data_IF_686520978504
#
_entry.id   IF_686520978504
#
_cell.length_a   1.000
_cell.length_b   1.000
_cell.length_c   1.000
_cell.angle_alpha   90.00
_cell.angle_beta   90.00
_cell.angle_gamma   90.00
#
_symmetry.space_group_name_H-M   'P 1'
#
loop_
_entity.id
_entity.type
_entity.pdbx_description
1 polymer ?
#
# COMPACT_ATOMS: atom_id res chain seq x y z
N UNK A 1 17.06 -18.81 16.17
CA UNK A 1 15.66 -18.82 16.09
C UNK A 1 15.38 -18.09 15.16
N UNK A 2 13.67 -18.18 14.81
CA UNK A 2 13.66 -17.72 13.72
C UNK A 2 13.52 -15.97 13.61
N UNK A 3 13.45 -15.19 13.16
CA UNK A 3 13.40 -13.77 12.60
C UNK A 3 11.68 -13.20 12.68
N UNK A 4 10.95 -14.31 11.65
CA UNK A 4 9.67 -14.23 11.84
C UNK A 4 8.81 -14.08 12.81
N UNK A 5 8.90 -14.14 14.17
CA UNK A 5 8.36 -14.46 15.29
C UNK A 5 8.79 -13.06 16.07
N UNK A 6 9.91 -12.93 15.51
CA UNK A 6 10.65 -11.19 16.43
C UNK A 6 10.56 -10.13 15.83
N UNK A 7 10.15 -9.77 14.58
CA UNK A 7 10.40 -8.98 13.73
C UNK A 7 8.71 -8.37 13.38
N UNK A 8 8.39 -7.42 13.80
CA UNK A 8 6.95 -7.17 13.56
C UNK A 8 6.74 -5.93 12.70
N UNK A 9 6.22 -5.37 11.52
CA UNK A 9 6.22 -4.18 10.90
C UNK A 9 5.40 -2.84 11.34
N UNK A 10 6.16 -2.30 10.78
CA UNK A 10 5.80 -0.66 11.75
C UNK A 10 7.06 -0.49 12.97
N UNK A 11 7.92 -1.84 13.48
CA UNK A 11 8.64 -1.34 14.67
C UNK A 11 10.07 -1.30 14.12
N UNK A 12 10.78 -0.33 14.99
CA UNK A 12 12.46 0.13 14.76
C UNK A 12 12.85 -1.70 15.44
N UNK A 13 14.25 -1.21 14.58
CA UNK A 13 15.35 -2.51 15.28
C UNK A 13 16.87 -2.38 15.20
N UNK A 14 17.13 -2.43 15.94
CA UNK A 14 18.74 -2.60 15.00
C UNK A 14 19.57 -4.00 15.28
N UNK A 15 20.13 -4.02 13.84
CA UNK A 15 20.36 -5.00 13.24
C UNK A 15 21.86 -5.21 14.04
N UNK A 16 22.77 -6.29 14.06
CA UNK A 16 23.75 -6.79 14.84
C UNK A 16 24.58 -7.99 14.17
N UNK A 17 25.30 -8.23 13.35
CA UNK A 17 26.11 -9.47 12.89
C UNK A 17 25.46 -9.75 11.54
N UNK A 18 25.34 -8.98 10.99
CA UNK A 18 24.64 -8.72 9.60
C UNK A 18 25.74 -9.40 8.53
N UNK A 19 25.14 -10.15 7.46
CA UNK A 19 25.80 -10.32 6.07
C UNK A 19 25.23 -9.27 5.15
N UNK A 20 26.31 -8.72 4.23
CA UNK A 20 25.82 -7.93 3.29
C UNK A 20 26.03 -8.19 1.90
N UNK A 21 25.07 -8.19 0.88
CA UNK A 21 24.94 -9.19 -0.58
C UNK A 21 24.56 -7.45 -2.05
N UNK A 22 25.60 -7.39 -2.51
CA UNK A 22 24.94 -6.60 -3.65
C UNK A 22 23.59 -6.90 -4.61
N UNK A 23 23.17 -5.76 -4.49
CA UNK A 23 21.46 -5.41 -4.74
C UNK A 23 21.92 -6.25 -6.19
N UNK A 24 22.47 -6.16 -7.24
CA UNK A 24 22.64 -6.16 -8.93
C UNK A 24 22.45 -7.90 -8.57
N UNK A 25 22.81 -8.27 -7.46
CA UNK A 25 23.03 -10.12 -7.60
C UNK A 25 22.22 -11.29 -7.56
N UNK A 26 20.87 -10.37 -7.77
CA UNK A 26 20.08 -11.39 -7.21
C UNK A 26 18.24 -11.08 -7.73
N UNK A 27 17.38 -11.50 -7.57
CA UNK A 27 16.12 -11.09 -8.26
C UNK A 27 15.33 -9.56 -7.30
N UNK A 28 15.80 -9.41 -6.46
CA UNK A 28 15.52 -8.14 -5.67
C UNK A 28 15.82 -7.43 -6.46
N UNK A 29 17.17 -6.66 -7.24
CA UNK A 29 17.43 -5.72 -7.90
C UNK A 29 15.85 -4.81 -8.50
N UNK A 30 15.31 -5.90 -9.20
CA UNK A 30 13.68 -5.48 -9.78
C UNK A 30 12.91 -4.98 -8.91
N UNK A 31 12.77 -5.50 -7.67
CA UNK A 31 11.43 -5.94 -6.80
C UNK A 31 11.82 -4.42 -5.84
N UNK A 32 12.77 -4.58 -5.40
CA UNK A 32 13.08 -3.20 -4.28
C UNK A 32 13.84 -2.20 -5.34
N UNK A 33 12.95 -0.89 -5.72
CA UNK A 33 13.52 0.64 -5.87
C UNK A 33 14.49 1.12 -4.20
N UNK A 34 15.02 -0.31 -4.28
CA UNK A 34 15.84 0.73 -2.76
C UNK A 34 17.37 1.32 -3.16
N UNK A 35 17.28 2.69 -3.23
CA UNK A 35 18.68 3.07 -3.63
C UNK A 35 20.32 3.01 -2.80
N UNK A 36 20.24 1.40 -2.88
CA UNK A 36 21.20 0.80 -1.86
C UNK A 36 21.92 -0.02 -2.68
N UNK A 37 23.30 0.33 -2.97
CA UNK A 37 24.46 -1.19 -3.50
C UNK A 37 23.93 -2.18 -3.32
N UNK A 38 23.96 -2.04 -1.68
CA UNK A 38 23.61 -3.60 -0.82
C UNK A 38 22.44 -4.03 0.07
N UNK A 39 21.67 -5.13 -0.10
CA UNK A 39 20.89 -5.48 1.14
C UNK A 39 21.55 -6.37 1.75
N UNK A 40 20.59 -6.21 3.50
CA UNK A 40 21.26 -6.97 4.79
C UNK A 40 20.81 -8.57 4.35
N UNK A 41 21.59 -9.12 4.84
CA UNK A 41 20.99 -10.50 5.10
C UNK A 41 21.61 -11.45 6.73
N UNK A 42 20.56 -11.50 6.60
CA UNK A 42 20.24 -12.36 8.01
C UNK A 42 20.75 -13.20 7.89
N UNK A 43 21.40 -14.14 9.15
CA UNK A 43 22.31 -15.53 9.53
C UNK A 43 21.59 -15.79 11.01
N UNK A 44 22.43 -17.12 11.18
CA UNK A 44 21.74 -17.54 12.51
C UNK A 44 22.28 -16.90 13.80
N UNK A 45 23.43 -16.34 13.21
CA UNK A 45 24.42 -15.43 14.31
C UNK A 45 24.07 -13.76 14.71
N UNK A 46 23.09 -13.53 13.40
CA UNK A 46 22.61 -12.24 13.57
C UNK A 46 21.42 -11.96 14.74
N UNK A 47 21.47 -10.41 15.03
CA UNK A 47 20.86 -10.39 16.19
C UNK A 47 19.60 -8.56 16.06
N UNK A 48 18.71 -8.95 16.09
CA UNK A 48 18.26 -7.55 16.34
C UNK A 48 17.29 -8.02 17.62
N UNK A 49 17.64 -6.16 18.17
CA UNK A 49 17.21 -5.84 19.39
C UNK A 49 16.33 -4.60 18.80
N UNK A 50 15.17 -4.22 19.76
CA UNK A 50 14.37 -2.83 19.64
C UNK A 50 16.01 -1.76 20.21
N UNK A 51 16.18 -1.13 19.67
CA UNK A 51 16.94 0.50 20.24
C UNK A 51 16.77 0.64 21.44
N UNK A 52 17.88 0.84 22.22
CA UNK A 52 17.55 1.54 23.25
C UNK A 52 17.15 3.08 23.92
N UNK A 53 16.69 3.44 22.50
CA UNK A 53 15.36 4.89 22.53
C UNK A 53 14.96 4.94 21.33
N UNK A 54 13.79 4.95 21.41
CA UNK A 54 12.71 5.48 20.05
C UNK A 54 13.78 6.14 18.98
N UNK A 55 13.85 5.71 18.08
CA UNK A 55 14.55 6.43 17.02
C UNK A 55 13.78 7.08 15.73
N UNK A 56 13.00 8.04 15.46
CA UNK A 56 12.20 8.76 14.85
C UNK A 56 12.57 8.48 13.56
N UNK A 57 13.27 7.42 12.66
CA UNK A 57 13.42 7.05 11.58
C UNK A 57 11.65 7.13 11.40
N UNK A 58 12.29 8.61 9.94
CA UNK A 58 11.26 8.97 9.25
C UNK A 58 10.77 7.51 8.66
N UNK A 59 9.49 6.58 9.11
CA UNK A 59 8.90 5.31 8.90
C UNK A 59 8.43 5.50 7.29
N UNK A 60 8.08 6.85 6.75
CA UNK A 60 7.22 7.20 5.68
C UNK A 60 8.62 7.51 4.51
N UNK A 61 7.71 7.26 3.20
CA UNK A 61 8.88 8.15 1.95
C UNK A 61 8.74 9.37 1.81
N UNK A 62 10.12 9.92 1.29
CA UNK A 62 10.81 10.49 1.84
C UNK A 62 9.77 11.81 0.95
N UNK A 63 8.79 11.44 -0.09
CA UNK A 63 7.97 11.88 -1.06
C UNK A 63 6.99 10.97 -1.38
N UNK A 64 5.31 11.59 -1.51
CA UNK A 64 4.56 10.96 -1.98
C UNK A 64 4.16 11.37 -3.33
N UNK A 65 3.86 10.58 -4.53
CA UNK A 65 3.63 10.95 -5.47
C UNK A 65 2.21 11.33 -5.57
N UNK A 66 2.11 12.62 -6.53
CA UNK A 66 0.75 12.67 -6.59
C UNK A 66 0.31 12.18 -7.58
N UNK A 67 -1.59 11.85 -7.10
CA UNK A 67 -2.25 10.63 -7.99
C UNK A 67 -2.09 10.85 -9.55
N UNK A 68 -2.07 12.29 -10.07
CA UNK A 68 -2.29 12.39 -11.62
C UNK A 68 -0.65 11.22 -12.00
N UNK A 69 0.34 12.05 -11.24
CA UNK A 69 1.57 11.53 -11.85
C UNK A 69 2.15 9.39 -11.55
N UNK A 70 0.67 9.10 -10.47
CA UNK A 70 0.80 7.61 -10.62
C UNK A 70 0.81 7.23 -12.18
N UNK A 71 0.00 7.73 -12.83
CA UNK A 71 -0.29 6.84 -14.10
C UNK A 71 0.72 7.35 -15.21
N UNK A 72 1.51 8.07 -15.03
CA UNK A 72 2.61 8.29 -15.87
C UNK A 72 3.79 7.13 -15.77
N UNK A 73 3.62 6.81 -14.29
CA UNK A 73 4.75 5.43 -13.83
C UNK A 73 5.31 4.54 -14.78
N UNK A 74 6.15 3.88 -15.01
CA UNK A 74 6.22 2.37 -15.63
C UNK A 74 5.11 1.27 -14.91
N UNK A 75 5.03 0.73 -15.84
CA UNK A 75 4.40 -1.04 -14.91
C UNK A 75 5.33 -1.53 -14.43
N UNK A 76 5.17 -1.89 -13.21
CA UNK A 76 5.90 -2.13 -12.80
C UNK A 76 6.60 -1.51 -11.42
N UNK A 77 6.87 -0.74 -11.80
CA UNK A 77 7.52 0.40 -11.12
C UNK A 77 6.42 0.45 -9.41
N UNK A 78 7.43 0.92 -8.32
CA UNK A 78 6.92 1.42 -6.92
C UNK A 78 6.38 2.83 -6.51
N UNK A 79 5.73 3.25 -5.99
CA UNK A 79 4.77 3.85 -6.03
C UNK A 79 4.68 4.34 -4.62
N UNK A 80 5.08 5.50 -3.97
CA UNK A 80 4.31 5.78 -2.21
C UNK A 80 3.07 6.94 -2.49
N UNK A 81 1.80 6.68 -2.11
CA UNK A 81 1.19 7.23 -2.53
C UNK A 81 0.28 7.48 -1.42
N UNK A 82 -0.47 8.28 -0.76
CA UNK A 82 -0.99 9.07 0.26
C UNK A 82 -2.61 9.77 0.05
N UNK A 83 -3.81 9.19 0.76
CA UNK A 83 -4.83 9.71 0.35
C UNK A 83 -6.05 9.32 0.94
N UNK A 84 -7.25 10.03 1.55
CA UNK A 84 -8.50 9.56 2.30
C UNK A 84 -9.06 8.69 1.62
N UNK A 85 -9.55 7.15 2.21
CA UNK A 85 -9.88 6.02 2.05
C UNK A 85 -11.39 6.95 1.42
N UNK A 86 -12.20 6.71 0.48
CA UNK A 86 -13.39 6.69 -0.12
C UNK A 86 -14.38 5.51 0.01
N UNK A 87 -13.38 4.36 -0.36
CA UNK A 87 -14.42 3.02 -0.53
C UNK A 87 -13.15 1.96 -0.21
N UNK A 88 -14.20 1.12 0.39
CA UNK A 88 -13.82 -0.60 0.52
C UNK A 88 -14.52 -1.39 0.21
N UNK A 89 -13.86 -2.49 -0.92
CA UNK A 89 -14.55 -3.05 -1.50
C UNK A 89 -15.17 -4.64 -0.93
N UNK A 90 -15.75 -5.55 -0.80
CA UNK A 90 -16.04 -6.57 0.26
C UNK A 90 -14.91 -7.72 -0.52
N UNK A 91 -14.64 -8.47 -0.01
CA UNK A 91 -13.21 -9.27 -0.03
C UNK A 91 -13.68 -10.31 -1.28
N UNK A 92 -13.21 -10.36 -2.31
CA UNK A 92 -13.17 -11.34 -3.16
C UNK A 92 -11.83 -12.77 -3.33
N UNK A 93 -12.59 -13.37 -4.24
CA UNK A 93 -11.49 -14.95 -4.11
C UNK A 93 -11.66 -15.61 -3.35
N UNK A 94 -12.46 -15.51 -2.56
CA UNK A 94 -12.79 -16.55 -1.21
C UNK A 94 -13.34 -17.84 -1.60
N UNK A 95 -13.89 -17.87 -2.82
CA UNK A 95 -14.24 -19.39 -3.51
C UNK A 95 -13.81 -19.84 -4.31
N UNK A 96 -12.36 -19.74 -4.61
CA UNK A 96 -11.38 -19.94 -5.69
C UNK A 96 -10.19 -20.06 -4.99
N UNK A 97 -9.97 -21.80 -4.84
CA UNK A 97 -9.11 -22.40 -4.19
C UNK A 97 -7.43 -22.33 -5.05
N UNK A 98 -7.62 -22.09 -5.93
CA UNK A 98 -6.35 -21.14 -6.82
C UNK A 98 -6.16 -19.71 -6.31
N UNK A 99 -6.77 -19.06 -6.15
CA UNK A 99 -6.81 -17.20 -5.80
C UNK A 99 -6.56 -17.03 -4.43
N UNK A 100 -5.54 -16.29 -4.15
CA UNK A 100 -5.74 -15.78 -2.36
C UNK A 100 -6.52 -14.93 -2.90
N UNK A 101 -7.32 -14.42 -1.97
CA UNK A 101 -8.21 -13.63 -1.34
C UNK A 101 -7.48 -12.20 -1.24
N UNK A 102 -8.48 -10.98 -1.84
CA UNK A 102 -7.86 -9.76 -1.90
C UNK A 102 -9.09 -8.84 -1.86
N UNK A 103 -8.71 -7.57 -1.95
CA UNK A 103 -10.22 -6.40 -1.79
C UNK A 103 -9.58 -4.87 -2.51
N UNK A 104 -10.57 -4.13 -2.74
CA UNK A 104 -9.83 -3.06 -3.41
C UNK A 104 -10.02 -2.02 -2.54
N UNK A 105 -9.05 -0.93 -1.99
CA UNK A 105 -9.27 0.41 -1.57
C UNK A 105 -9.05 1.47 -2.54
N UNK A 106 -10.01 2.06 -2.71
CA UNK A 106 -9.92 3.56 -3.32
C UNK A 106 -9.83 4.94 -2.05
N UNK A 107 -8.35 5.33 -2.97
CA UNK A 107 -8.07 6.56 -2.29
C UNK A 107 -8.25 7.29 -2.74
N UNK A 108 -8.74 8.67 -2.79
CA UNK A 108 -8.99 10.03 -2.89
C UNK A 108 -8.20 10.83 -2.33
N UNK A 109 -7.12 11.89 -3.31
CA UNK A 109 -6.86 12.89 -2.72
C UNK A 109 -7.36 14.01 -2.80
N UNK A 110 -7.04 15.47 -2.25
CA UNK A 110 -6.92 16.53 -2.14
C UNK A 110 -7.90 17.30 -3.48
N UNK A 111 -7.57 17.04 -4.75
CA UNK A 111 -8.34 17.03 -6.00
C UNK A 111 -9.02 16.56 -6.71
N UNK A 112 -9.79 15.59 -5.72
CA UNK A 112 -10.69 14.25 -5.80
C UNK A 112 -10.31 13.25 -7.04
N UNK A 113 -9.05 13.84 -7.10
CA UNK A 113 -8.39 11.97 -8.51
C UNK A 113 -8.39 11.05 -7.60
N UNK A 114 -8.82 9.69 -7.61
CA UNK A 114 -9.00 8.84 -7.17
C UNK A 114 -8.00 7.49 -7.96
N UNK A 115 -7.31 6.61 -6.61
CA UNK A 115 -6.31 5.67 -7.03
C UNK A 115 -6.93 4.51 -6.53
N UNK A 116 -7.05 3.01 -7.20
CA UNK A 116 -7.51 1.97 -6.78
C UNK A 116 -6.16 1.02 -6.17
N UNK A 117 -6.39 0.44 -5.12
CA UNK A 117 -4.83 -0.18 -4.27
C UNK A 117 -5.99 -1.49 -4.36
N UNK A 118 -5.41 -2.71 -5.42
CA UNK A 118 -5.33 -4.04 -4.67
C UNK A 118 -4.36 -4.52 -3.41
N UNK A 119 -5.63 -4.67 -2.62
CA UNK A 119 -4.84 -5.28 -0.91
C UNK A 119 -4.83 -6.63 -1.13
N UNK A 120 -4.06 -7.41 -0.73
CA UNK A 120 -3.80 -8.86 -0.52
C UNK A 120 -4.23 -9.37 0.76
N UNK A 121 -4.27 -10.92 0.94
CA UNK A 121 -4.55 -11.30 1.92
C UNK A 121 -4.47 -11.12 2.98
N UNK A 122 -2.66 -11.29 3.16
CA UNK A 122 -1.81 -11.02 4.35
C UNK A 122 -2.15 -9.23 4.83
N UNK A 123 -2.58 -8.24 4.28
CA UNK A 123 -2.77 -6.85 5.01
C UNK A 123 -4.07 -7.01 5.12
N UNK A 124 -4.95 -7.77 4.29
CA UNK A 124 -6.17 -8.03 5.11
C UNK A 124 -6.15 -8.13 6.21
N UNK A 125 -5.70 -9.27 6.67
CA UNK A 125 -5.92 -9.97 7.85
C UNK A 125 -5.11 -9.31 9.15
N UNK A 126 -4.14 -8.67 8.39
CA UNK A 126 -3.73 -8.02 9.73
C UNK A 126 -4.25 -6.87 10.29
N UNK A 127 -5.26 -6.15 9.39
CA UNK A 127 -5.83 -5.01 9.35
C UNK A 127 -7.52 -5.13 9.54
N UNK A 128 -8.24 -6.02 9.90
CA UNK A 128 -9.47 -6.84 9.27
C UNK A 128 -10.62 -5.74 9.97
N UNK A 129 -10.17 -5.12 11.53
CA UNK A 129 -11.09 -4.17 12.25
C UNK A 129 -11.05 -2.72 11.05
N UNK A 130 -9.80 -2.38 11.08
CA UNK A 130 -9.37 -0.88 10.64
C UNK A 130 -9.92 -0.96 9.32
N UNK A 131 -9.84 -2.05 8.26
CA UNK A 131 -10.44 -1.85 6.81
C UNK A 131 -12.11 -1.34 6.81
N UNK A 132 -12.62 -2.20 8.11
CA UNK A 132 -13.91 -1.90 8.07
C UNK A 132 -14.33 -0.22 8.49
N UNK A 133 -13.71 0.04 9.30
CA UNK A 133 -13.92 1.20 9.20
C UNK A 133 -13.46 2.73 8.73
N UNK A 134 -12.02 2.25 8.23
CA UNK A 134 -11.47 3.52 7.55
C UNK A 134 -12.33 3.95 6.15
N UNK A 135 -13.28 3.17 5.71
CA UNK A 135 -14.07 4.27 4.85
C UNK A 135 -15.27 4.79 5.71
N UNK A 136 -16.15 4.76 6.56
CA UNK A 136 -16.66 5.73 7.69
C UNK A 136 -16.05 6.49 8.34
N UNK A 137 -15.17 6.34 8.45
CA UNK A 137 -14.11 7.41 9.70
C UNK A 137 -12.96 8.44 8.59
N UNK A 138 -13.44 7.67 6.92
CA UNK A 138 -12.68 8.86 6.25
C UNK A 138 -10.94 8.91 6.41
N UNK A 139 -10.38 7.63 7.02
CA UNK A 139 -9.17 7.57 7.40
C UNK A 139 -7.99 7.70 6.18
N UNK A 140 -7.70 8.14 6.77
CA UNK A 140 -6.14 8.58 5.66
C UNK A 140 -5.35 7.22 5.76
N UNK A 141 -4.86 6.71 4.23
CA UNK A 141 -4.28 5.71 4.39
C UNK A 141 -2.84 6.11 3.33
N UNK A 142 -1.51 5.50 4.05
CA UNK A 142 0.02 5.35 3.08
C UNK A 142 -0.26 4.29 2.60
N UNK A 143 -0.15 4.24 1.26
CA UNK A 143 0.34 2.95 0.50
C UNK A 143 1.82 3.25 0.45
N UNK A 144 2.73 2.18 0.94
CA UNK A 144 4.05 2.74 0.61
C UNK A 144 4.76 1.39 -0.29
N UNK A 145 5.18 1.51 -1.07
CA UNK A 145 6.09 0.51 -2.38
C UNK A 145 4.99 0.09 -3.00
N UNK A 146 3.65 0.96 -3.60
CA UNK A 146 2.67 0.11 -3.82
C UNK A 146 3.09 -0.36 -5.16
N UNK A 147 2.91 -1.42 -6.19
CA UNK A 147 3.67 -1.84 -7.20
C UNK A 147 2.44 -1.42 -8.24
N UNK A 148 2.88 -0.75 -9.26
CA UNK A 148 2.33 -0.32 -10.35
C UNK A 148 1.88 -0.90 -11.26
N UNK A 149 0.32 -1.49 -11.86
CA UNK A 149 -0.17 -2.57 -12.40
C UNK A 149 -0.57 -1.98 -13.38
N UNK A 150 -0.61 -2.19 -14.80
CA UNK A 150 -0.70 -1.18 -16.10
C UNK A 150 -1.63 -2.16 -16.66
N UNK A 151 -1.46 -3.37 -16.85
CA UNK A 151 -2.32 -4.31 -17.22
C UNK A 151 -4.02 -4.55 -16.99
N UNK A 152 -4.15 -4.15 -15.65
CA UNK A 152 -6.30 -3.62 -15.04
C UNK A 152 -6.10 -2.44 -15.63
N UNK A 153 -5.65 -1.47 -15.76
CA UNK A 153 -5.30 -0.45 -16.45
C UNK A 153 -6.02 -0.23 -17.69
N UNK A 154 -5.09 -1.10 -18.90
CA UNK A 154 -5.71 -1.35 -20.18
C UNK A 154 -7.41 -2.50 -20.45
N UNK A 155 -6.99 -3.07 -19.23
CA UNK A 155 -8.37 -3.90 -19.69
C UNK A 155 -9.60 -3.05 -19.38
N UNK A 156 -9.09 -1.78 -18.45
CA UNK A 156 -9.74 -0.30 -17.95
C UNK A 156 -10.11 0.41 -18.64
N UNK A 157 -9.43 0.45 -20.54
CA UNK A 157 -9.40 0.98 -21.07
C UNK A 157 -10.89 0.44 -22.06
N UNK A 158 -11.09 -0.85 -22.09
CA UNK A 158 -12.04 -1.14 -22.46
C UNK A 158 -13.17 -1.06 -21.47
N UNK A 159 -13.32 -1.47 -20.18
CA UNK A 159 -14.10 -1.23 -19.14
C UNK A 159 -14.18 -0.32 -18.24
N UNK A 160 -13.66 1.04 -18.43
CA UNK A 160 -14.26 2.61 -18.34
C UNK A 160 -15.54 2.47 -18.98
N UNK A 161 -16.60 1.76 -18.22
CA UNK A 161 -17.87 3.02 -18.54
C UNK A 161 -17.67 3.68 -17.98
N UNK A 162 -17.35 4.81 -18.34
CA UNK A 162 -17.49 6.04 -18.03
C UNK A 162 -18.69 6.36 -16.41
N UNK A 163 -19.67 5.79 -17.07
CA UNK A 163 -21.01 5.20 -15.74
C UNK A 163 -20.03 4.57 -14.36
N UNK A 164 -19.09 3.94 -14.42
CA UNK A 164 -18.77 3.55 -13.00
C UNK A 164 -17.57 4.42 -12.72
N UNK A 165 -16.46 4.75 -13.10
CA UNK A 165 -16.10 6.41 -13.34
C UNK A 165 -16.87 7.35 -12.79
N UNK A 166 -18.16 7.69 -12.71
CA UNK A 166 -19.03 8.61 -13.00
C UNK A 166 -19.64 8.13 -11.50
N UNK A 167 -20.56 7.08 -11.22
CA UNK A 167 -20.60 6.11 -9.95
C UNK A 167 -19.69 6.56 -8.97
N UNK A 168 -18.50 6.35 -8.95
CA UNK A 168 -17.38 6.44 -8.02
C UNK A 168 -17.47 8.08 -7.72
N UNK A 169 -17.15 8.87 -8.82
CA UNK A 169 -17.07 9.92 -8.62
C UNK A 169 -18.28 10.84 -7.77
N UNK A 170 -19.68 10.32 -8.57
CA UNK A 170 -20.78 10.68 -7.88
C UNK A 170 -20.97 10.46 -6.48
N UNK A 171 -20.66 9.32 -6.21
CA UNK A 171 -20.68 8.35 -4.63
C UNK A 171 -19.66 9.45 -3.49
N UNK A 172 -18.63 9.58 -4.16
CA UNK A 172 -17.72 10.16 -3.82
C UNK A 172 -18.04 12.13 -3.41
N UNK A 173 -18.91 12.68 -4.35
CA UNK A 173 -19.38 13.89 -4.18
C UNK A 173 -20.83 13.58 -3.40
N UNK A 174 -21.73 12.40 -3.21
CA UNK A 174 -22.85 12.24 -2.69
C UNK A 174 -21.93 12.19 -1.51
N UNK A 175 -21.32 11.30 -0.84
CA UNK A 175 -20.75 11.11 0.38
C UNK A 175 -19.91 12.81 1.11
N UNK A 176 -19.25 13.47 0.35
CA UNK A 176 -19.15 14.84 0.51
C UNK A 176 -20.21 15.52 1.01
N UNK A 177 -21.42 15.88 0.27
CA UNK A 177 -21.87 16.76 0.16
C UNK A 177 -22.62 16.05 1.30
N UNK A 178 -23.05 14.85 2.00
CA UNK A 178 -23.57 14.34 3.37
C UNK A 178 -22.78 14.86 4.41
N UNK A 179 -21.34 15.08 3.82
CA UNK A 179 -20.56 15.44 5.28
C UNK A 179 -20.76 16.92 5.18
N UNK A 180 -20.57 17.55 5.01
CA UNK A 180 -20.97 19.18 4.33
C UNK A 180 -22.30 19.46 5.29
N UNK A 181 -23.32 18.62 4.94
CA UNK A 181 -24.89 18.70 5.54
C UNK A 181 -24.96 18.16 7.26
N UNK A 182 -23.69 17.56 7.77
CA UNK A 182 -23.83 17.39 8.80
C UNK A 182 -23.02 18.60 9.71
N UNK A 183 -21.90 19.38 9.41
CA UNK A 183 -21.55 20.12 9.79
C UNK A 183 -22.26 21.69 10.29
N UNK A 184 -23.62 21.62 9.50
CA UNK A 184 -24.49 22.80 9.20
C UNK A 184 -25.66 22.56 10.24
#
# INVERSE_FOLDING_TARGET
MGFDRLLHVGECYDFMRVGFMPTHVGPLGYIFCLCADYFVVLSPQSMANAPPRELWICQCPRTFIEFEDVYAQAEYFFVDVIGIVVHVSNIRGRDDVRMRPYRYVVLMNERYHCIIITVKYTHICCHLSEWRRATSELRILAGLHVQMNRKRGLRNRLLVDEARRRRVQEFAKDTVSRLIDLEN
#
